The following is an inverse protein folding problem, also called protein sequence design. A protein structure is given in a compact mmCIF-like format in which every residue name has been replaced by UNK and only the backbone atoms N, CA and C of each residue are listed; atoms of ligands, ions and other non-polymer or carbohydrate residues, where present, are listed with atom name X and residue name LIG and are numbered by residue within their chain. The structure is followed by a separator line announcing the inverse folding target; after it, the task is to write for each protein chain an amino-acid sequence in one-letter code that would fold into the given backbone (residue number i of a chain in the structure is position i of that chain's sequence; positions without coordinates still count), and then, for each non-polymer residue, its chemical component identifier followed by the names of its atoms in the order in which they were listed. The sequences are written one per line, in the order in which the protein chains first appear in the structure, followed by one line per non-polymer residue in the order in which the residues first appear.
data_IF_969262921971
#
_entry.id   IF_969262921971
#
_cell.length_a   1.000
_cell.length_b   1.000
_cell.length_c   1.000
_cell.angle_alpha   90.00
_cell.angle_beta   90.00
_cell.angle_gamma   90.00
#
_symmetry.space_group_name_H-M   'P 1'
#
loop_
_entity.id
_entity.type
_entity.pdbx_description
1 polymer ?
#
# COMPACT_ATOMS: atom_id res chain seq x y z
N UNK A 1 -53.24 -14.74 -3.17
CA UNK A 1 -51.90 -14.43 -4.03
C UNK A 1 -51.59 -13.12 -4.20
N UNK A 2 -50.67 -12.95 -2.62
CA UNK A 2 -49.64 -11.73 -2.53
C UNK A 2 -48.77 -11.83 -1.41
N UNK A 3 -48.49 -13.30 -1.15
CA UNK A 3 -47.87 -12.91 0.42
C UNK A 3 -46.11 -13.97 -0.23
N UNK A 4 -45.73 -14.58 -1.06
CA UNK A 4 -44.87 -15.21 -1.99
C UNK A 4 -43.43 -14.49 -2.26
N UNK A 5 -43.88 -13.01 -1.85
CA UNK A 5 -42.50 -12.31 -2.26
C UNK A 5 -42.13 -11.35 -1.09
N UNK A 6 -42.86 -11.49 0.03
CA UNK A 6 -41.74 -11.21 1.42
C UNK A 6 -40.98 -11.95 1.56
N UNK A 7 -41.43 -13.70 1.39
CA UNK A 7 -40.26 -14.57 2.25
C UNK A 7 -38.75 -14.60 1.78
N UNK A 8 -38.76 -13.91 0.97
CA UNK A 8 -37.01 -13.71 0.56
C UNK A 8 -36.21 -12.66 1.27
N UNK A 9 -36.71 -12.17 2.64
CA UNK A 9 -36.33 -11.02 3.09
C UNK A 9 -35.66 -11.87 4.70
N UNK A 10 -34.20 -12.46 4.22
CA UNK A 10 -33.51 -13.09 5.93
C UNK A 10 -33.39 -12.20 7.07
N UNK A 11 -34.63 -12.36 7.69
CA UNK A 11 -34.57 -11.54 9.02
C UNK A 11 -33.68 -11.89 10.41
N UNK A 12 -33.26 -11.55 10.70
CA UNK A 12 -31.62 -12.09 11.86
C UNK A 12 -32.13 -11.28 13.30
N UNK A 13 -31.98 -12.27 14.20
CA UNK A 13 -31.76 -11.40 15.32
C UNK A 13 -30.04 -12.00 16.37
N UNK A 14 -29.30 -11.45 16.12
CA UNK A 14 -28.03 -10.81 16.79
C UNK A 14 -27.83 -10.27 18.06
N UNK A 15 -26.75 -10.69 19.02
CA UNK A 15 -26.41 -9.54 20.09
C UNK A 15 -25.08 -10.17 20.63
N UNK A 16 -24.13 -9.20 20.19
CA UNK A 16 -22.73 -8.96 20.40
C UNK A 16 -22.93 -8.13 21.82
N UNK A 17 -21.87 -8.08 22.62
CA UNK A 17 -21.31 -7.05 23.51
C UNK A 17 -19.80 -7.27 23.48
N UNK A 18 -19.41 -6.25 22.86
CA UNK A 18 -17.90 -5.72 22.59
C UNK A 18 -16.98 -6.84 22.56
N UNK A 19 -17.88 -7.43 21.20
CA UNK A 19 -17.10 -8.56 20.14
C UNK A 19 -15.84 -7.67 19.24
N UNK A 20 -14.84 -8.73 19.06
CA UNK A 20 -14.27 -8.22 17.93
C UNK A 20 -14.54 -8.46 16.84
N UNK A 21 -14.73 -7.64 15.39
CA UNK A 21 -15.19 -7.40 14.72
C UNK A 21 -15.73 -8.30 13.52
N UNK A 22 -14.29 -8.84 13.92
CA UNK A 22 -14.27 -10.13 12.76
C UNK A 22 -14.69 -11.03 13.05
N UNK A 23 -15.59 -11.70 14.00
CA UNK A 23 -16.32 -12.41 15.27
C UNK A 23 -18.18 -12.15 14.97
N UNK A 24 -17.79 -10.72 14.72
CA UNK A 24 -19.34 -10.06 14.49
C UNK A 24 -19.58 -10.78 12.58
N UNK A 25 -18.52 -10.47 11.74
CA UNK A 25 -18.58 -10.61 10.78
C UNK A 25 -18.80 -12.49 10.07
N UNK A 26 -18.11 -12.74 11.12
CA UNK A 26 -17.98 -14.26 10.50
C UNK A 26 -19.37 -14.59 10.98
N UNK A 27 -19.85 -14.49 11.95
CA UNK A 27 -21.56 -14.84 12.46
C UNK A 27 -22.55 -14.30 11.34
N UNK A 28 -22.21 -13.04 10.72
CA UNK A 28 -22.96 -12.73 9.66
C UNK A 28 -22.95 -13.59 7.99
N UNK A 29 -21.46 -14.04 8.10
CA UNK A 29 -21.14 -14.58 6.75
C UNK A 29 -22.06 -16.39 6.96
N UNK A 30 -21.75 -16.63 7.84
CA UNK A 30 -22.61 -18.28 8.68
C UNK A 30 -23.46 -18.18 8.28
N UNK A 31 -24.62 -17.46 8.77
CA UNK A 31 -26.41 -16.86 8.75
C UNK A 31 -26.60 -17.32 7.45
N UNK A 32 -25.81 -16.66 6.30
CA UNK A 32 -26.41 -16.70 5.06
C UNK A 32 -24.91 -17.79 3.88
N UNK A 33 -24.15 -18.74 4.73
CA UNK A 33 -23.78 -19.71 4.87
C UNK A 33 -22.77 -19.36 3.58
N UNK A 34 -22.22 -17.95 3.53
CA UNK A 34 -20.64 -17.07 2.88
C UNK A 34 -19.75 -17.82 2.92
N UNK A 35 -19.18 -17.93 2.48
CA UNK A 35 -17.57 -18.01 3.13
C UNK A 35 -17.08 -16.89 2.94
N UNK A 36 -15.89 -16.41 4.28
CA UNK A 36 -15.90 -15.35 4.67
C UNK A 36 -13.97 -15.14 4.29
N UNK A 37 -13.53 -13.78 3.57
CA UNK A 37 -12.38 -13.56 3.67
C UNK A 37 -11.90 -12.47 4.33
N UNK A 38 -11.63 -12.06 5.21
CA UNK A 38 -10.90 -10.87 6.35
C UNK A 38 -9.46 -10.57 6.01
N UNK A 39 -9.18 -9.23 5.49
CA UNK A 39 -7.65 -8.79 4.82
C UNK A 39 -7.41 -8.18 6.36
N UNK A 40 -5.79 -8.04 6.43
CA UNK A 40 -4.73 -7.66 7.16
C UNK A 40 -5.50 -6.36 7.78
N UNK A 41 -5.95 -6.04 8.95
CA UNK A 41 -6.29 -4.70 9.54
C UNK A 41 -7.54 -4.10 9.58
N UNK A 42 -8.22 -5.46 9.69
CA UNK A 42 -9.59 -5.29 10.17
C UNK A 42 -9.97 -5.55 11.04
N UNK A 43 -9.63 -4.54 12.62
CA UNK A 43 -9.42 -4.45 13.62
C UNK A 43 -10.51 -3.45 14.42
N UNK A 44 -10.59 -4.02 15.95
CA UNK A 44 -11.94 -3.25 16.68
C UNK A 44 -12.78 -3.74 17.23
N UNK A 45 -13.21 -3.45 17.95
CA UNK A 45 -14.74 -3.95 18.69
C UNK A 45 -15.87 -3.41 18.98
N UNK A 46 -17.00 -3.94 18.76
CA UNK A 46 -18.27 -3.76 18.53
C UNK A 46 -19.24 -4.06 19.47
N UNK A 47 -20.38 -3.29 20.42
CA UNK A 47 -21.82 -4.22 20.70
C UNK A 47 -22.69 -3.79 19.57
N UNK A 48 -23.91 -5.04 19.29
CA UNK A 48 -24.51 -4.77 18.49
C UNK A 48 -25.33 -5.66 19.11
N UNK A 49 -26.94 -5.40 19.09
CA UNK A 49 -27.77 -5.94 19.61
C UNK A 49 -29.46 -5.67 18.09
N UNK A 50 -29.32 -6.97 17.44
CA UNK A 50 -30.21 -6.68 16.11
C UNK A 50 -31.26 -7.79 16.44
N UNK A 51 -33.32 -7.16 16.28
CA UNK A 51 -33.86 -8.02 16.52
C UNK A 51 -34.50 -7.98 15.18
N UNK A 52 -34.67 -9.12 14.00
CA UNK A 52 -35.69 -8.87 13.32
C UNK A 52 -35.31 -8.22 11.96
N UNK A 53 -34.05 -8.03 11.60
CA UNK A 53 -33.16 -6.58 10.75
C UNK A 53 -32.92 -7.79 10.03
N UNK A 54 -33.03 -7.26 8.60
CA UNK A 54 -32.25 -7.75 7.37
C UNK A 54 -31.00 -8.08 7.36
N UNK A 55 -30.68 -8.81 6.41
CA UNK A 55 -29.23 -9.45 6.99
C UNK A 55 -28.93 -8.65 6.28
N UNK A 56 -28.62 -8.09 4.83
CA UNK A 56 -28.13 -6.79 3.93
C UNK A 56 -28.18 -5.41 4.71
N UNK A 57 -29.11 -5.42 5.55
CA UNK A 57 -29.03 -4.15 6.74
C UNK A 57 -28.12 -3.99 7.62
N UNK A 58 -28.14 -5.49 8.26
CA UNK A 58 -27.04 -5.80 9.06
C UNK A 58 -26.01 -5.91 8.93
N UNK A 59 -25.51 -6.31 8.07
CA UNK A 59 -23.98 -6.32 7.07
C UNK A 59 -23.90 -4.60 6.91
N UNK A 60 -24.59 -4.30 6.27
CA UNK A 60 -24.05 -2.91 6.00
C UNK A 60 -23.79 -2.25 7.01
N UNK A 61 -24.57 -2.47 8.28
CA UNK A 61 -24.15 -1.32 9.61
C UNK A 61 -22.79 -1.70 10.38
N UNK A 62 -22.49 -3.19 9.95
CA UNK A 62 -21.47 -3.67 10.79
C UNK A 62 -20.37 -2.76 9.73
N UNK A 63 -20.54 -2.96 8.92
CA UNK A 63 -19.23 -2.30 7.55
C UNK A 63 -19.10 -0.99 7.90
N UNK A 64 -19.96 0.19 8.29
CA UNK A 64 -19.84 1.10 8.03
C UNK A 64 -19.48 1.85 9.78
N UNK A 65 -19.70 0.96 10.64
CA UNK A 65 -19.25 1.12 11.91
C UNK A 65 -18.20 0.75 12.01
N UNK A 66 -17.45 -0.31 11.32
CA UNK A 66 -16.02 -0.63 11.11
C UNK A 66 -15.02 0.36 10.16
N UNK A 67 -15.40 0.94 9.35
CA UNK A 67 -15.26 1.57 8.48
C UNK A 67 -14.43 0.72 7.17
N UNK A 68 -15.46 -0.66 7.03
CA UNK A 68 -14.94 -1.34 6.28
C UNK A 68 -16.04 -1.05 4.87
N UNK A 69 -15.38 -2.03 3.84
CA UNK A 69 -15.52 -1.87 2.32
C UNK A 69 -15.28 -3.70 2.12
N UNK A 70 -16.63 -4.33 1.24
CA UNK A 70 -16.96 -5.51 0.89
C UNK A 70 -16.74 -6.04 -0.57
N UNK A 71 -16.41 -6.62 -1.11
CA UNK A 71 -16.56 -6.96 -2.56
C UNK A 71 -16.88 -8.49 -2.57
N UNK A 72 -18.60 -9.00 -2.90
CA UNK A 72 -19.25 -10.23 -3.08
C UNK A 72 -18.73 -10.94 -3.98
N UNK A 73 -17.67 -12.01 -4.46
CA UNK A 73 -17.68 -13.10 -5.55
C UNK A 73 -18.19 -14.71 -5.32
N UNK A 74 -19.12 -14.01 -6.50
CA UNK A 74 -20.43 -15.52 -6.25
C UNK A 74 -20.63 -16.10 -4.32
N UNK A 75 -19.99 -16.70 -4.18
CA UNK A 75 -19.89 -17.27 -2.52
C UNK A 75 -19.10 -16.88 -1.39
N UNK A 76 -18.31 -16.21 -1.94
CA UNK A 76 -17.12 -15.17 -1.17
C UNK A 76 -17.54 -14.30 -0.93
N UNK A 77 -17.27 -13.78 0.12
CA UNK A 77 -17.67 -11.83 0.75
C UNK A 77 -16.30 -11.61 1.14
N UNK A 78 -15.47 -11.11 0.75
CA UNK A 78 -14.22 -10.06 0.51
C UNK A 78 -14.29 -8.90 1.71
N UNK A 79 -13.89 -8.75 2.93
CA UNK A 79 -13.59 -7.32 3.32
C UNK A 79 -12.34 -7.40 3.83
N UNK A 80 -12.41 -5.73 3.40
CA UNK A 80 -11.04 -4.91 3.93
C UNK A 80 -11.63 -3.95 4.57
N UNK A 81 -10.47 -2.81 5.22
CA UNK A 81 -10.96 -1.84 5.45
C UNK A 81 -10.50 -0.64 4.44
N UNK A 82 -11.36 0.84 4.52
CA UNK A 82 -11.35 1.52 3.81
C UNK A 82 -10.18 2.14 3.59
N UNK A 83 -9.16 1.92 4.69
CA UNK A 83 -7.70 2.63 4.08
C UNK A 83 -7.02 1.45 3.40
N UNK A 84 -7.27 0.41 2.97
CA UNK A 84 -6.53 -0.69 2.13
C UNK A 84 -6.37 -0.42 0.89
N UNK A 85 -6.98 0.41 -0.04
CA UNK A 85 -6.65 0.83 -1.06
C UNK A 85 -5.55 1.98 -1.32
N UNK A 86 -5.25 3.12 -0.18
CA UNK A 86 -4.20 3.69 -0.06
C UNK A 86 -2.88 3.13 0.80
N UNK A 87 -3.32 1.91 1.32
CA UNK A 87 -2.09 0.87 1.79
C UNK A 87 -1.49 0.18 0.98
N UNK A 88 -2.32 -0.09 -0.33
CA UNK A 88 -1.58 -1.16 -1.05
C UNK A 88 -1.29 -0.44 -2.33
N UNK A 89 -1.61 0.71 -2.52
CA UNK A 89 -1.07 2.12 -3.37
C UNK A 89 0.69 2.03 -3.00
N UNK A 90 0.72 2.69 -1.65
CA UNK A 90 1.87 2.72 -0.70
C UNK A 90 2.95 1.85 -1.24
N UNK A 91 2.43 0.48 -0.77
CA UNK A 91 3.44 -0.98 -0.78
C UNK A 91 4.02 -0.99 -2.37
N UNK A 92 2.94 -0.87 -3.46
CA UNK A 92 3.16 -0.76 -4.79
C UNK A 92 4.40 0.28 -5.00
N UNK A 93 4.58 1.66 -4.76
CA UNK A 93 5.56 2.39 -4.78
C UNK A 93 6.68 2.30 -4.37
N UNK A 94 6.62 1.62 -3.23
CA UNK A 94 7.92 1.37 -2.38
C UNK A 94 8.33 0.29 -2.95
N UNK A 95 7.78 -1.02 -3.42
CA UNK A 95 8.49 -2.00 -4.04
C UNK A 95 8.77 -1.31 -5.43
N UNK A 96 8.26 -0.40 -6.18
CA UNK A 96 8.93 -0.09 -7.53
C UNK A 96 10.48 0.90 -7.32
N UNK A 97 10.16 1.29 -5.92
CA UNK A 97 11.70 2.49 -5.78
C UNK A 97 12.75 1.29 -5.38
N UNK A 98 12.29 0.67 -4.29
CA UNK A 98 13.69 -0.63 -4.26
C UNK A 98 14.18 -1.31 -5.42
N UNK A 99 13.29 -1.46 -5.97
CA UNK A 99 13.35 -2.33 -7.41
C UNK A 99 14.09 -1.59 -8.20
N UNK A 100 14.26 -0.53 -8.47
CA UNK A 100 14.89 0.42 -9.39
C UNK A 100 15.96 0.97 -8.57
N UNK A 101 16.35 0.61 -7.37
CA UNK A 101 17.67 0.99 -6.30
C UNK A 101 18.23 -0.39 -6.26
N UNK A 102 18.18 -1.30 -6.46
CA UNK A 102 18.56 -2.58 -7.11
C UNK A 102 18.56 -3.45 -7.70
N UNK A 103 18.32 -2.33 -9.17
CA UNK A 103 19.40 -2.37 -10.69
C UNK A 103 20.75 -2.89 -10.25
N UNK A 104 21.22 -3.70 -10.80
CA UNK A 104 23.12 -3.77 -10.83
C UNK A 104 23.44 -2.54 -11.27
N UNK A 105 23.81 -1.86 -11.04
CA UNK A 105 24.61 -0.61 -10.90
C UNK A 105 25.74 -0.80 -12.12
N UNK A 106 25.97 -1.41 -13.36
CA UNK A 106 26.74 -2.06 -14.19
C UNK A 106 27.61 -0.63 -13.98
N UNK A 107 28.98 -0.69 -13.34
CA UNK A 107 30.02 -0.20 -13.23
C UNK A 107 30.64 0.07 -14.00
N UNK A 108 30.26 1.13 -15.58
CA UNK A 108 30.71 0.99 -16.51
C UNK A 108 31.73 2.00 -16.20
N UNK A 109 32.65 1.56 -16.09
CA UNK A 109 34.63 2.11 -15.69
C UNK A 109 34.96 2.16 -16.89
N UNK A 110 34.57 3.66 -17.13
CA UNK A 110 35.45 4.46 -17.95
C UNK A 110 36.54 4.80 -17.27
N UNK A 111 38.00 3.83 -17.94
CA UNK A 111 38.60 3.99 -18.14
C UNK A 111 39.26 5.42 -18.35
N UNK A 112 38.91 6.23 -17.55
CA UNK A 112 39.41 7.55 -17.56
C UNK A 112 41.66 7.40 -17.41
N UNK A 113 42.17 6.92 -18.73
CA UNK A 113 42.84 7.19 -19.16
C UNK A 113 43.88 8.31 -18.43
N UNK A 114 44.63 8.48 -17.58
CA UNK A 114 45.36 9.04 -17.19
C UNK A 114 45.66 10.19 -18.21
N UNK A 115 45.42 11.39 -18.09
CA UNK A 115 46.08 12.48 -18.29
C UNK A 115 46.78 13.21 -17.16
N UNK A 116 47.81 12.63 -16.94
CA UNK A 116 48.82 13.00 -15.94
C UNK A 116 49.14 14.60 -16.41
N UNK A 117 48.87 15.35 -15.65
CA UNK A 117 49.70 16.95 -16.17
C UNK A 117 50.36 17.83 -14.88
N UNK A 118 50.51 17.11 -13.83
CA UNK A 118 51.19 17.40 -12.53
C UNK A 118 52.73 17.18 -12.46
N UNK A 119 53.01 17.52 -13.46
CA UNK A 119 54.53 17.44 -13.51
C UNK A 119 55.25 18.32 -14.85
N UNK A 120 55.42 19.46 -14.63
CA UNK A 120 56.06 20.62 -14.93
C UNK A 120 56.66 21.64 -14.68
N UNK A 121 57.49 21.65 -13.14
CA UNK A 121 57.90 22.41 -11.93
C UNK A 121 59.84 21.48 -12.14
N UNK A 122 60.61 22.68 -12.87
CA UNK A 122 61.73 22.28 -12.56
C UNK A 122 62.59 21.77 -13.82
N UNK A 123 62.94 22.67 -14.80
CA UNK A 123 64.14 22.23 -15.29
C UNK A 123 64.69 23.97 -15.94
N UNK A 124 65.56 24.17 -14.75
CA UNK A 124 66.38 25.68 -15.19
C UNK A 124 67.90 25.09 -16.03
N UNK A 125 68.54 26.04 -16.82
CA UNK A 125 68.98 26.68 -16.42
C UNK A 125 69.16 27.44 -17.21
N UNK A 126 69.41 28.72 -17.10
CA UNK A 126 70.69 29.70 -16.87
C UNK A 126 71.24 29.99 -18.57
N UNK A 127 70.91 31.46 -19.55
CA UNK A 127 71.92 31.88 -19.92
C UNK A 127 71.65 33.28 -19.67
N UNK A 128 72.53 33.99 -19.62
CA UNK A 128 72.15 36.03 -19.68
C UNK A 128 72.51 35.88 -21.51
N UNK A 129 71.94 37.69 -21.62
CA UNK A 129 72.71 38.02 -22.84
C UNK A 129 71.92 38.70 -23.39
N UNK A 130 71.93 40.26 -23.09
CA UNK A 130 71.68 41.49 -23.94
C UNK A 130 70.79 41.39 -24.87
N UNK A 131 69.68 42.84 -24.63
CA UNK A 131 69.72 44.05 -25.48
C UNK A 131 68.78 44.90 -24.87
N UNK A 132 68.40 45.59 -24.37
CA UNK A 132 69.43 47.33 -24.07
C UNK A 132 67.84 47.99 -25.12
N UNK A 133 67.16 49.02 -24.51
CA UNK A 133 66.72 49.94 -25.01
C UNK A 133 66.32 50.89 -26.01
N UNK A 134 65.49 52.05 -26.51
CA UNK A 134 65.14 52.76 -27.19
C UNK A 134 64.26 52.63 -27.69
N UNK A 135 62.79 53.71 -27.55
CA UNK A 135 62.49 54.77 -27.85
C UNK A 135 62.99 55.68 -28.52
N UNK A 136 62.14 56.00 -29.70
CA UNK A 136 62.98 56.85 -31.04
C UNK A 136 62.32 56.30 -31.96
#
# INVERSE_FOLDING_TARGET
MLYLWLALISLLSLAFDEAPIGQVLQALADYQQLNLVVAPGVEGNLSLRLKGVPWQQALSLVMKMGRLTTQQHANVLLVYPESWQQKEQRKAYARREEQQQNLPLHNLTLTLQHADAAAVNAARPANDGARQHYAG
#
